data_IF_424953143659
#
_entry.id   IF_424953143659
#
_cell.length_a   1.000
_cell.length_b   1.000
_cell.length_c   1.000
_cell.angle_alpha   90.00
_cell.angle_beta   90.00
_cell.angle_gamma   90.00
#
_symmetry.space_group_name_H-M   'P 1'
#
loop_
_entity.id
_entity.type
_entity.pdbx_description
1 polymer ?
#
# COMPACT_ATOMS: atom_id res chain seq x y z
N UNK A 1 19.99 1.10 26.94
CA UNK A 1 19.58 1.85 26.15
C UNK A 1 17.88 2.02 25.67
N UNK A 2 17.54 1.10 25.68
CA UNK A 2 15.81 0.32 25.32
C UNK A 2 14.52 1.07 26.41
N UNK A 3 15.01 1.32 27.85
CA UNK A 3 13.81 1.50 28.34
C UNK A 3 13.92 2.78 28.43
N UNK A 4 15.18 3.75 28.42
CA UNK A 4 15.47 5.46 28.29
C UNK A 4 14.02 5.72 26.98
N UNK A 5 14.82 4.81 25.59
CA UNK A 5 14.03 5.37 24.67
C UNK A 5 12.65 5.46 24.91
N UNK A 6 12.25 4.36 25.39
CA UNK A 6 10.83 3.83 25.43
C UNK A 6 10.26 5.07 26.25
N UNK A 7 10.94 5.37 28.04
CA UNK A 7 10.24 6.25 28.67
C UNK A 7 10.43 7.73 28.16
N UNK A 8 11.52 8.28 27.03
CA UNK A 8 11.52 9.48 25.86
C UNK A 8 9.80 9.54 25.39
N UNK A 9 10.00 8.12 24.18
CA UNK A 9 9.24 8.52 23.72
C UNK A 9 7.52 8.56 24.07
N UNK A 10 7.59 7.55 25.29
CA UNK A 10 6.17 7.80 26.11
C UNK A 10 5.87 9.23 26.82
N UNK A 11 6.84 10.01 27.19
CA UNK A 11 6.28 11.41 27.09
C UNK A 11 6.21 12.60 26.37
N UNK A 12 7.16 11.98 25.09
CA UNK A 12 6.98 12.76 24.14
C UNK A 12 5.58 12.92 23.74
N UNK A 13 5.13 11.35 23.30
CA UNK A 13 3.70 11.29 22.72
C UNK A 13 2.46 12.07 24.22
N UNK A 14 2.92 12.14 25.07
CA UNK A 14 1.93 12.22 26.56
C UNK A 14 0.90 13.94 26.42
N UNK A 15 2.46 14.78 25.94
CA UNK A 15 2.48 16.35 25.36
C UNK A 15 2.18 16.83 23.89
N UNK A 16 1.33 17.47 24.04
CA UNK A 16 1.08 18.09 22.23
C UNK A 16 2.70 18.62 21.80
N UNK A 17 2.58 19.88 22.51
CA UNK A 17 3.53 20.73 22.30
C UNK A 17 5.06 20.09 22.44
N UNK A 18 5.63 19.30 23.41
CA UNK A 18 6.56 18.25 23.35
C UNK A 18 7.11 17.64 21.77
N UNK A 19 5.66 17.27 21.37
CA UNK A 19 5.77 16.16 20.55
C UNK A 19 6.15 16.87 18.97
N UNK A 20 5.22 18.28 18.88
CA UNK A 20 5.57 19.43 17.91
C UNK A 20 7.16 19.31 17.45
N UNK A 21 7.22 20.36 18.90
CA UNK A 21 9.09 20.76 18.73
C UNK A 21 9.60 19.21 18.48
N UNK A 22 9.95 17.97 18.95
CA UNK A 22 10.63 17.26 18.55
C UNK A 22 10.33 16.74 17.11
N UNK A 23 9.15 16.45 16.94
CA UNK A 23 9.09 16.50 15.46
C UNK A 23 9.58 17.66 14.34
N UNK A 24 9.58 18.66 14.80
CA UNK A 24 10.49 20.35 13.87
C UNK A 24 12.12 19.74 14.20
N UNK A 25 12.84 19.89 15.38
CA UNK A 25 13.77 19.12 15.34
C UNK A 25 14.50 18.05 14.76
N UNK A 26 13.55 16.87 14.78
CA UNK A 26 14.11 16.39 13.98
C UNK A 26 14.28 16.20 12.01
N UNK A 27 12.81 17.04 11.79
CA UNK A 27 12.79 17.75 10.47
C UNK A 27 14.49 18.41 10.00
N UNK A 28 14.84 19.88 10.82
CA UNK A 28 15.81 20.27 10.72
C UNK A 28 17.23 19.54 10.77
N UNK A 29 17.13 18.43 11.79
CA UNK A 29 18.48 17.55 11.75
C UNK A 29 18.57 16.59 10.40
N UNK A 30 16.94 15.80 10.03
CA UNK A 30 17.14 15.35 8.28
C UNK A 30 17.75 16.30 7.57
N UNK A 31 17.16 17.49 6.88
CA UNK A 31 17.38 18.14 6.66
C UNK A 31 18.65 18.50 6.68
N UNK A 32 19.81 18.85 7.36
CA UNK A 32 21.20 19.12 7.73
C UNK A 32 22.11 17.75 7.18
N UNK A 33 21.27 16.65 7.62
CA UNK A 33 21.97 15.24 7.64
C UNK A 33 22.12 15.35 5.95
N UNK A 34 20.91 15.65 4.93
CA UNK A 34 21.05 15.70 3.46
C UNK A 34 21.40 16.81 2.85
N UNK A 35 21.51 18.04 3.35
CA UNK A 35 22.23 19.06 2.47
C UNK A 35 23.72 18.92 2.58
N UNK A 36 24.24 17.73 3.50
CA UNK A 36 25.76 17.69 3.50
C UNK A 36 26.18 16.95 2.53
N UNK A 37 25.11 15.94 2.05
CA UNK A 37 25.58 14.99 1.22
C UNK A 37 25.42 15.75 -0.39
N UNK A 38 24.21 16.68 -0.55
CA UNK A 38 24.23 17.44 -1.85
C UNK A 38 25.24 18.24 -2.05
N UNK A 39 26.07 18.93 -0.97
CA UNK A 39 27.22 19.79 -1.16
C UNK A 39 28.20 18.97 -1.97
N UNK A 40 28.29 17.76 -1.28
CA UNK A 40 29.38 16.92 -1.48
C UNK A 40 29.33 16.39 -2.61
N UNK A 41 28.16 15.57 -3.33
CA UNK A 41 28.42 15.02 -4.05
C UNK A 41 27.46 15.53 -5.70
N UNK A 42 27.94 15.10 -6.85
CA UNK A 42 27.45 15.92 -7.88
C UNK A 42 26.13 14.76 -8.06
N UNK A 43 24.77 14.82 -8.78
CA UNK A 43 23.65 13.90 -9.41
C UNK A 43 24.54 12.70 -10.50
N UNK A 44 24.51 11.61 -10.12
CA UNK A 44 24.82 10.34 -10.85
C UNK A 44 23.53 9.86 -11.33
N UNK A 45 22.98 10.55 -12.83
CA UNK A 45 21.93 10.11 -13.40
C UNK A 45 21.58 8.21 -13.92
N UNK A 46 22.70 7.88 -13.63
CA UNK A 46 22.46 6.02 -13.69
C UNK A 46 22.32 5.39 -12.16
N UNK A 47 21.79 6.08 -11.27
CA UNK A 47 21.34 5.45 -9.55
C UNK A 47 19.96 5.90 -9.34
N UNK A 48 19.37 5.12 -9.33
CA UNK A 48 17.93 5.01 -8.93
C UNK A 48 17.91 4.65 -7.51
N UNK A 49 17.14 5.29 -7.11
CA UNK A 49 16.77 4.81 -5.40
C UNK A 49 15.34 4.26 -5.15
N UNK A 50 15.14 3.21 -4.92
CA UNK A 50 13.63 2.36 -4.69
C UNK A 50 13.23 2.49 -3.16
N UNK A 51 11.88 2.80 -2.62
CA UNK A 51 11.58 2.99 -1.54
C UNK A 51 9.82 2.46 -1.40
N UNK A 52 9.28 1.44 -0.70
CA UNK A 52 8.21 1.14 -0.27
C UNK A 52 8.04 1.38 1.04
N UNK A 53 6.57 1.67 1.60
CA UNK A 53 6.30 1.92 2.96
C UNK A 53 6.83 2.18 3.92
N UNK A 54 7.80 3.40 3.49
CA UNK A 54 9.27 3.92 4.33
C UNK A 54 10.16 2.85 4.41
N UNK A 55 10.67 1.80 3.87
CA UNK A 55 11.58 0.97 3.38
C UNK A 55 10.86 -0.52 4.55
N UNK A 56 9.69 -0.11 4.36
CA UNK A 56 9.13 -1.65 5.24
C UNK A 56 9.27 -2.79 4.88
N UNK A 57 8.79 -2.84 3.06
CA UNK A 57 8.29 -4.03 2.78
C UNK A 57 9.04 -4.11 1.00
N UNK A 58 9.14 -4.84 0.38
CA UNK A 58 9.82 -4.77 -1.05
C UNK A 58 8.73 -6.05 -1.94
N UNK A 59 7.84 -4.52 -2.51
CA UNK A 59 6.82 -4.69 -2.97
C UNK A 59 6.21 -3.60 -3.50
N UNK A 60 4.65 -3.59 -4.16
CA UNK A 60 3.95 -2.49 -5.02
C UNK A 60 4.82 -1.86 -5.94
N UNK A 61 4.50 -1.17 -6.69
CA UNK A 61 4.52 -0.53 -7.73
C UNK A 61 6.26 -0.08 -7.62
N UNK A 62 6.87 0.46 -6.52
CA UNK A 62 8.67 0.45 -7.02
C UNK A 62 9.49 -0.91 -7.01
N UNK A 63 8.82 -2.12 -6.73
CA UNK A 63 9.13 -3.59 -6.52
C UNK A 63 9.00 -4.12 -8.22
N UNK A 64 7.91 -3.80 -8.79
CA UNK A 64 7.72 -3.72 -10.30
C UNK A 64 8.28 -3.63 -10.34
N UNK A 65 8.77 -1.64 -11.00
CA UNK A 65 9.65 -1.09 -11.80
C UNK A 65 10.82 -1.85 -11.08
N UNK A 66 11.62 -1.89 -10.40
CA UNK A 66 12.14 -2.70 -10.26
C UNK A 66 12.99 -4.34 -10.99
N UNK A 67 11.80 -4.83 -10.53
CA UNK A 67 12.16 -5.85 -11.10
C UNK A 67 12.03 -5.53 -13.09
N UNK A 68 11.56 -5.12 -13.50
CA UNK A 68 10.98 -4.24 -14.88
C UNK A 68 12.78 -3.87 -15.72
N UNK A 69 13.57 -3.36 -14.45
CA UNK A 69 14.67 -2.54 -14.63
C UNK A 69 15.46 -3.76 -14.72
N UNK A 70 15.79 -4.69 -13.84
CA UNK A 70 16.54 -5.92 -13.86
C UNK A 70 16.44 -7.01 -14.59
N UNK A 71 15.25 -7.04 -15.13
CA UNK A 71 15.05 -7.81 -16.49
C UNK A 71 15.44 -7.31 -17.85
N UNK A 72 15.70 -6.35 -18.27
CA UNK A 72 15.85 -5.03 -19.63
C UNK A 72 17.26 -4.79 -19.36
N UNK A 73 18.20 -5.01 -20.17
CA UNK A 73 19.71 -5.02 -20.67
C UNK A 73 20.16 -3.67 -20.63
N UNK A 74 18.91 -2.61 -21.24
CA UNK A 74 19.08 -1.34 -20.99
C UNK A 74 19.71 -0.63 -20.05
N UNK A 75 18.97 -1.08 -18.69
CA UNK A 75 19.31 -1.14 -17.81
C UNK A 75 20.50 -1.45 -16.59
N UNK A 76 21.11 -2.36 -17.11
CA UNK A 76 22.08 -3.22 -17.13
C UNK A 76 23.06 -2.41 -15.89
N UNK A 77 23.39 -1.42 -16.50
CA UNK A 77 24.81 -0.44 -15.90
C UNK A 77 24.12 0.64 -14.71
N UNK A 78 22.67 0.55 -14.27
CA UNK A 78 22.17 1.16 -13.16
C UNK A 78 22.27 0.90 -12.14
N UNK A 79 22.61 1.69 -11.27
CA UNK A 79 22.68 1.48 -9.79
C UNK A 79 21.45 1.12 -9.31
N UNK A 80 20.83 0.28 -8.69
CA UNK A 80 19.59 -0.01 -8.26
C UNK A 80 19.80 0.44 -6.43
N UNK A 81 19.26 1.20 -6.05
CA UNK A 81 19.28 1.28 -4.59
C UNK A 81 18.03 0.81 -3.54
N UNK A 82 18.12 0.14 -2.74
CA UNK A 82 17.00 -0.05 -2.12
C UNK A 82 16.65 0.08 -0.59
N UNK A 83 16.43 1.46 -0.08
CA UNK A 83 16.09 1.70 1.15
C UNK A 83 15.05 0.43 1.89
N UNK A 84 15.86 -0.22 3.13
CA UNK A 84 14.75 -0.84 4.48
C UNK A 84 15.28 -0.48 5.71
N UNK A 85 14.03 -0.78 6.19
CA UNK A 85 14.09 -0.61 7.65
C UNK A 85 15.08 -1.24 8.36
N UNK A 86 14.84 -2.83 7.74
CA UNK A 86 15.99 -4.51 7.90
C UNK A 86 16.68 -4.89 6.45
N UNK A 87 17.44 -3.90 6.11
CA UNK A 87 18.17 -4.42 4.92
C UNK A 87 18.80 -6.31 4.76
N UNK A 88 19.10 -6.42 6.28
CA UNK A 88 19.35 -8.01 5.95
C UNK A 88 18.52 -9.16 6.27
N UNK A 89 17.11 -8.40 6.50
CA UNK A 89 16.13 -9.51 5.60
C UNK A 89 15.83 -9.76 3.84
N UNK A 90 16.92 -8.71 3.48
CA UNK A 90 16.15 -8.48 1.71
C UNK A 90 17.78 -8.73 0.99
N UNK A 91 18.93 -9.44 1.72
CA UNK A 91 19.98 -9.97 1.15
C UNK A 91 19.87 -10.25 0.14
N UNK A 92 18.94 -11.47 -0.37
CA UNK A 92 18.31 -11.93 -2.21
C UNK A 92 18.42 -11.21 -3.04
N UNK A 93 17.81 -9.97 -2.70
CA UNK A 93 17.93 -8.89 -3.51
C UNK A 93 19.35 -8.96 -4.67
N UNK A 94 20.79 -8.87 -3.61
CA UNK A 94 21.68 -8.47 -4.27
C UNK A 94 22.45 -9.96 -5.10
N UNK A 95 21.48 -10.65 -5.51
CA UNK A 95 21.45 -11.30 -7.09
C UNK A 95 21.33 -10.89 -8.24
N UNK A 96 20.68 -9.67 -8.14
CA UNK A 96 20.48 -8.49 -9.22
C UNK A 96 21.53 -8.21 -9.53
N UNK A 97 22.48 -7.50 -10.52
CA UNK A 97 23.42 -6.83 -10.57
C UNK A 97 22.95 -5.20 -9.99
N UNK A 98 24.13 -4.66 -9.69
CA UNK A 98 24.31 -3.41 -9.44
C UNK A 98 23.09 -2.84 -8.73
N UNK A 99 22.54 -4.06 -7.72
CA UNK A 99 21.70 -3.97 -6.73
C UNK A 99 22.46 -3.61 -4.99
N UNK A 100 21.90 -2.22 -4.66
CA UNK A 100 22.62 -1.72 -2.93
C UNK A 100 21.65 -1.75 -2.14
N UNK A 101 21.22 -2.30 -1.07
CA UNK A 101 20.78 -2.14 0.03
C UNK A 101 20.94 -1.23 0.87
N UNK A 102 20.33 0.13 1.75
CA UNK A 102 20.91 0.95 2.09
C UNK A 102 19.59 0.54 3.56
N UNK A 103 19.91 1.06 4.49
CA UNK A 103 19.21 1.19 6.06
C UNK A 103 18.40 2.36 5.84
N UNK A 104 16.60 2.79 5.50
CA UNK A 104 16.26 3.37 5.94
C UNK A 104 16.61 4.79 6.65
N UNK A 105 16.86 6.08 6.62
CA UNK A 105 17.11 6.80 7.67
C UNK A 105 18.63 7.04 8.08
N UNK A 106 19.68 6.32 7.43
CA UNK A 106 20.82 6.00 7.23
C UNK A 106 21.33 6.99 7.18
N UNK A 107 22.89 7.48 7.20
CA UNK A 107 23.51 8.02 6.37
C UNK A 107 23.69 7.88 5.04
N UNK A 108 23.36 6.58 4.65
CA UNK A 108 23.94 5.97 3.23
C UNK A 108 22.21 6.30 3.08
N UNK A 109 21.26 6.59 3.18
CA UNK A 109 19.96 6.58 2.63
C UNK A 109 20.45 8.21 2.10
N UNK A 110 20.71 9.26 3.15
CA UNK A 110 20.95 10.21 2.60
C UNK A 110 21.78 10.85 1.75
N UNK A 111 22.58 10.17 1.45
CA UNK A 111 23.56 10.47 0.65
C UNK A 111 23.38 9.52 -0.38
N UNK A 112 22.64 8.51 -0.95
CA UNK A 112 21.78 8.07 -2.16
C UNK A 112 20.53 8.61 -2.46
N UNK A 113 19.93 9.26 -1.89
CA UNK A 113 18.83 10.48 -1.99
C UNK A 113 19.47 11.42 -2.37
N UNK A 114 20.59 12.35 -2.17
CA UNK A 114 21.41 13.55 -2.53
C UNK A 114 21.66 13.17 -4.08
N UNK A 115 22.59 11.90 -3.90
CA UNK A 115 23.24 11.63 -5.23
C UNK A 115 22.85 10.98 -6.69
N UNK A 116 21.37 9.99 -5.98
CA UNK A 116 20.79 9.75 -7.27
C UNK A 116 20.02 10.24 -8.19
N UNK A 117 19.66 10.07 -9.91
CA UNK A 117 19.66 10.59 -10.60
C UNK A 117 17.68 10.24 -10.33
N UNK A 118 17.00 9.60 -9.40
CA UNK A 118 15.84 9.22 -9.87
C UNK A 118 15.63 8.61 -8.65
N UNK A 119 14.55 8.54 -8.00
CA UNK A 119 13.58 8.20 -6.95
C UNK A 119 12.32 7.85 -7.36
N UNK A 120 11.91 6.39 -6.41
CA UNK A 120 10.71 5.84 -7.31
C UNK A 120 10.39 5.23 -5.73
N UNK A 121 9.24 6.02 -5.73
CA UNK A 121 8.50 5.79 -4.17
C UNK A 121 6.95 5.51 -4.02
N UNK A 122 6.94 4.79 -3.10
CA UNK A 122 4.94 4.36 -3.05
C UNK A 122 4.57 5.37 -1.46
N UNK A 123 5.22 6.03 -0.59
CA UNK A 123 4.69 6.84 0.15
C UNK A 123 5.48 8.41 0.22
N UNK A 124 5.02 9.16 1.27
CA UNK A 124 5.50 10.24 1.26
C UNK A 124 7.17 10.38 1.45
N UNK A 125 7.95 11.23 1.34
CA UNK A 125 9.33 11.15 1.50
C UNK A 125 9.23 11.84 2.45
N UNK A 126 11.32 11.15 3.56
CA UNK A 126 11.44 11.91 4.79
C UNK A 126 11.24 13.08 4.61
N UNK A 127 10.76 14.25 5.28
CA UNK A 127 10.66 15.29 5.47
C UNK A 127 12.15 16.68 5.16
N UNK A 128 13.07 15.56 5.57
CA UNK A 128 14.42 16.08 4.76
C UNK A 128 14.85 15.98 3.98
N UNK A 129 14.43 15.15 3.02
CA UNK A 129 14.88 15.18 1.26
C UNK A 129 14.12 16.20 0.82
N UNK A 130 15.24 17.34 -0.11
CA UNK A 130 14.62 17.89 -1.18
C UNK A 130 15.22 17.69 -2.44
N UNK A 131 14.16 17.78 -3.82
CA UNK A 131 14.71 17.53 -4.78
C UNK A 131 15.51 18.31 -5.17
N UNK A 132 16.76 18.12 -6.09
CA UNK A 132 17.35 18.91 -6.66
C UNK A 132 17.11 18.86 -7.91
N UNK A 133 17.29 20.61 -8.47
CA UNK A 133 17.37 20.39 -10.33
C UNK A 133 18.21 19.40 -11.04
N UNK A 134 17.41 18.52 -11.94
CA UNK A 134 17.89 17.55 -12.99
C UNK A 134 17.54 16.33 -11.88
N UNK A 135 17.11 15.99 -10.88
CA UNK A 135 16.37 14.31 -10.39
C UNK A 135 15.08 14.12 -10.58
N UNK A 136 14.69 13.34 -10.92
CA UNK A 136 13.44 13.13 -11.27
C UNK A 136 12.80 12.36 -10.31
N UNK A 137 11.28 12.90 -9.52
CA UNK A 137 10.50 11.51 -8.44
C UNK A 137 9.79 10.97 -8.93
N UNK A 138 9.56 9.99 -9.24
CA UNK A 138 8.37 9.28 -9.33
C UNK A 138 7.88 8.92 -8.37
N UNK A 139 6.29 9.16 -8.00
CA UNK A 139 5.53 9.17 -6.41
C UNK A 139 4.59 8.09 -7.40
N UNK A 140 4.78 6.85 -6.53
CA UNK A 140 3.55 5.71 -7.38
C UNK A 140 2.14 5.48 -6.68
N UNK A 141 2.27 6.11 -5.46
CA UNK A 141 1.38 6.24 -4.01
C UNK A 141 1.17 4.49 -4.25
N UNK A 142 -0.13 3.88 -3.81
CA UNK A 142 0.14 2.72 -3.08
C UNK A 142 -1.73 1.91 -3.00
N UNK A 143 -2.61 2.42 -4.39
CA UNK A 143 -3.98 2.03 -4.40
C UNK A 143 -4.62 3.00 -4.74
N UNK A 144 -5.76 2.98 -5.86
CA UNK A 144 -6.88 3.59 -6.17
C UNK A 144 -7.35 4.42 -4.63
N UNK A 145 -7.69 5.69 -4.22
CA UNK A 145 -8.52 5.77 -2.65
C UNK A 145 -9.77 5.65 -3.26
N UNK A 146 -10.45 5.11 -2.08
CA UNK A 146 -12.02 5.06 -1.88
C UNK A 146 -12.16 6.61 -1.06
N UNK A 147 -11.60 6.24 0.17
CA UNK A 147 -11.36 7.78 1.42
C UNK A 147 -10.47 9.03 0.24
N UNK A 148 -11.15 10.28 0.73
CA UNK A 148 -10.69 11.50 0.18
C UNK A 148 -9.37 11.27 0.85
N UNK A 149 -8.19 11.93 0.61
CA UNK A 149 -6.76 12.20 1.20
C UNK A 149 -6.11 13.40 0.81
N UNK A 150 -5.00 13.83 1.09
CA UNK A 150 -4.13 14.36 1.34
C UNK A 150 -4.78 15.98 1.29
N UNK A 151 -5.31 16.55 0.45
CA UNK A 151 -6.14 18.22 0.59
C UNK A 151 -7.13 18.25 0.44
N UNK A 152 -7.47 17.25 0.07
CA UNK A 152 -9.31 16.67 -0.16
C UNK A 152 -9.92 15.73 1.21
N UNK A 153 -9.38 16.19 1.90
CA UNK A 153 -10.18 15.84 3.53
C UNK A 153 -10.58 16.87 3.87
N UNK A 154 -12.19 16.92 4.09
CA UNK A 154 -12.78 17.71 4.79
C UNK A 154 -12.66 18.13 6.22
N UNK A 155 -13.31 19.56 6.15
CA UNK A 155 -13.47 20.13 6.92
C UNK A 155 -13.65 19.44 8.92
N UNK A 156 -14.34 19.00 8.41
CA UNK A 156 -14.99 18.40 9.84
C UNK A 156 -14.40 17.46 10.40
N UNK A 157 -13.40 16.43 9.68
CA UNK A 157 -13.20 15.06 10.16
C UNK A 157 -11.75 15.60 10.79
N UNK A 158 -11.14 16.23 10.63
CA UNK A 158 -9.72 16.50 11.16
C UNK A 158 -9.83 17.88 12.28
N UNK A 159 -9.15 17.99 13.40
CA UNK A 159 -8.69 19.32 13.82
C UNK A 159 -8.39 20.26 12.64
N UNK A 160 -8.53 21.67 12.65
CA UNK A 160 -7.88 22.49 11.53
C UNK A 160 -6.81 22.39 11.79
N UNK A 161 -5.69 22.33 12.44
CA UNK A 161 -4.69 22.49 12.52
C UNK A 161 -3.96 21.20 11.91
N UNK A 162 -4.43 20.04 12.28
CA UNK A 162 -4.05 18.32 11.52
C UNK A 162 -4.48 18.55 9.98
N UNK A 163 -5.66 18.91 9.53
CA UNK A 163 -6.00 19.15 8.80
C UNK A 163 -4.64 19.97 7.46
N UNK A 164 -4.61 21.14 8.04
CA UNK A 164 -3.53 22.32 7.61
C UNK A 164 -2.05 21.94 7.66
N UNK A 165 -1.59 20.78 8.52
CA UNK A 165 -0.51 19.63 8.71
C UNK A 165 -0.52 18.90 7.78
N UNK A 166 -1.62 17.93 7.45
CA UNK A 166 -1.58 17.14 6.21
C UNK A 166 -1.67 17.14 4.69
N UNK A 167 -2.50 18.33 4.51
CA UNK A 167 -2.72 19.48 3.14
C UNK A 167 -1.24 19.94 2.52
N UNK A 168 -0.43 20.51 4.05
CA UNK A 168 1.50 20.86 3.63
C UNK A 168 1.77 19.77 3.43
N UNK A 169 1.86 18.55 3.97
CA UNK A 169 2.69 17.13 3.63
C UNK A 169 2.28 17.04 2.19
N UNK A 170 1.08 16.61 1.95
CA UNK A 170 1.14 16.73 0.36
C UNK A 170 1.28 17.28 -0.93
N UNK A 171 0.63 18.69 -0.26
CA UNK A 171 1.75 19.71 -1.15
C UNK A 171 3.13 20.13 -1.49
N UNK A 172 3.55 19.78 -0.42
CA UNK A 172 5.20 19.96 -0.37
C UNK A 172 5.44 18.81 -1.21
N UNK A 173 4.42 17.10 -1.30
CA UNK A 173 5.43 15.99 -2.11
C UNK A 173 4.73 16.42 -3.28
N UNK A 174 3.71 16.88 -3.69
CA UNK A 174 3.33 17.13 -4.97
C UNK A 174 4.03 18.24 -5.69
N UNK A 175 4.49 19.15 -5.04
CA UNK A 175 5.70 20.17 -5.66
C UNK A 175 6.67 19.63 -6.40
N UNK A 176 7.33 18.45 -5.42
CA UNK A 176 8.16 17.56 -6.16
C UNK A 176 8.07 16.27 -7.22
N UNK A 177 7.18 15.90 -6.95
CA UNK A 177 6.55 14.81 -8.54
C UNK A 177 6.61 15.64 -9.53
N UNK A 178 7.77 14.82 -10.32
CA UNK A 178 7.28 14.80 -12.02
C UNK A 178 6.57 13.46 -12.73
N UNK A 179 6.74 12.58 -12.18
CA UNK A 179 5.60 11.08 -12.76
C UNK A 179 5.06 10.72 -11.48
N UNK A 180 3.87 10.30 -11.68
CA UNK A 180 2.84 9.28 -11.50
C UNK A 180 1.96 8.27 -12.38
N UNK A 181 2.59 7.11 -11.80
CA UNK A 181 1.18 6.47 -12.53
C UNK A 181 -0.27 6.49 -12.33
N UNK A 182 -1.27 6.19 -12.95
CA UNK A 182 -2.24 5.97 -12.62
C UNK A 182 -2.82 4.76 -13.30
N UNK A 183 -3.92 4.33 -12.83
CA UNK A 183 -5.08 3.24 -13.21
C UNK A 183 -5.96 3.58 -14.42
N UNK A 184 -6.48 5.05 -13.96
CA UNK A 184 -7.60 5.19 -14.58
C UNK A 184 -7.64 7.07 -14.77
N UNK A 185 -8.68 7.53 -15.32
CA UNK A 185 -8.86 9.20 -15.51
C UNK A 185 -9.94 9.37 -14.41
N UNK A 186 -9.84 8.58 -13.44
CA UNK A 186 -10.98 8.80 -12.29
C UNK A 186 -9.87 9.24 -10.68
N UNK A 187 -8.32 8.31 -11.54
CA UNK A 187 -7.71 8.51 -10.27
C UNK A 187 -6.74 9.32 -10.60
N UNK A 188 -6.40 10.01 -11.91
CA UNK A 188 -5.79 11.20 -12.50
C UNK A 188 -6.26 11.89 -11.66
N UNK A 189 -7.79 12.43 -12.01
CA UNK A 189 -8.01 13.64 -11.22
C UNK A 189 -8.05 13.98 -9.48
N UNK A 190 -8.15 12.95 -8.96
CA UNK A 190 -8.13 12.61 -7.58
C UNK A 190 -6.63 12.85 -7.13
N UNK A 191 -5.78 12.40 -7.39
CA UNK A 191 -4.30 12.71 -7.26
C UNK A 191 -3.93 13.99 -7.26
N UNK A 192 -4.28 15.02 -8.65
CA UNK A 192 -4.05 16.38 -8.99
C UNK A 192 -4.32 16.90 -7.93
N UNK A 193 -5.81 16.92 -7.24
CA UNK A 193 -6.02 17.66 -6.06
C UNK A 193 -5.71 17.35 -4.90
N UNK A 194 -5.59 16.10 -4.95
CA UNK A 194 -5.55 15.36 -2.98
C UNK A 194 -4.02 15.90 -3.11
N UNK A 195 -2.87 15.78 -3.81
CA UNK A 195 -1.53 16.42 -3.84
C UNK A 195 -1.07 17.45 -4.42
N UNK A 196 -2.11 18.31 -4.96
CA UNK A 196 -1.92 19.64 -5.25
C UNK A 196 -0.89 19.72 -6.31
N UNK A 197 -0.72 18.76 -7.34
CA UNK A 197 -0.03 18.75 -8.23
C UNK A 197 0.96 19.84 -8.66
N UNK A 198 2.38 20.52 -8.58
CA UNK A 198 3.06 21.00 -9.40
C UNK A 198 2.70 20.97 -11.46
N UNK A 199 3.06 22.06 -11.98
CA UNK A 199 2.72 22.26 -13.12
C UNK A 199 3.68 21.06 -14.08
N UNK A 200 4.89 20.52 -13.44
CA UNK A 200 5.58 20.07 -13.83
C UNK A 200 5.46 18.32 -14.25
N UNK A 201 4.03 17.90 -13.38
CA UNK A 201 4.13 16.72 -12.76
C UNK A 201 3.36 15.98 -13.89
N UNK A 202 3.89 15.05 -14.09
CA UNK A 202 3.31 14.08 -15.32
C UNK A 202 2.43 12.68 -14.72
N UNK A 203 1.44 12.62 -15.09
CA UNK A 203 0.55 11.29 -14.71
C UNK A 203 1.03 10.42 -16.08
N UNK A 204 1.12 9.10 -15.95
CA UNK A 204 1.12 8.25 -16.80
C UNK A 204 0.21 7.30 -16.50
N UNK A 205 -1.08 7.56 -17.22
CA UNK A 205 -2.29 6.85 -17.35
C UNK A 205 -1.98 5.55 -18.18
N UNK A 206 -1.28 4.45 -17.57
CA UNK A 206 -0.80 3.13 -18.37
C UNK A 206 -1.48 1.94 -17.67
N UNK A 207 -1.75 2.10 -16.40
CA UNK A 207 -2.27 1.44 -15.25
C UNK A 207 -1.10 1.35 -14.20
N UNK A 208 -1.19 0.25 -13.42
CA UNK A 208 -0.73 0.46 -12.00
C UNK A 208 0.53 -0.95 -11.99
N UNK A 209 1.49 0.02 -12.22
CA UNK A 209 2.83 -1.13 -11.93
C UNK A 209 2.68 -2.61 -11.00
N UNK A 210 2.31 -2.40 -9.97
CA UNK A 210 1.87 -3.28 -8.92
C UNK A 210 1.20 -4.37 -9.00
N UNK A 211 0.23 -4.00 -10.45
CA UNK A 211 -0.83 -5.14 -10.67
C UNK A 211 -0.17 -5.85 -11.80
N UNK A 212 1.05 -5.68 -12.19
CA UNK A 212 1.64 -6.38 -13.40
C UNK A 212 1.38 -8.11 -13.30
N UNK A 213 1.73 -8.16 -11.68
CA UNK A 213 1.68 -9.87 -11.64
C UNK A 213 -0.21 -10.47 -11.67
N UNK A 214 -0.88 -9.39 -11.82
CA UNK A 214 -2.56 -10.10 -11.75
C UNK A 214 -3.34 -10.57 -13.25
N UNK A 215 -1.49 -9.81 -14.23
CA UNK A 215 -1.79 -9.93 -15.76
C UNK A 215 -0.77 -10.99 -16.20
N UNK A 216 -0.01 -11.39 -15.61
CA UNK A 216 1.03 -12.34 -16.22
C UNK A 216 1.40 -13.56 -15.00
N UNK A 217 0.37 -14.17 -14.20
CA UNK A 217 0.79 -15.01 -13.43
C UNK A 217 0.88 -16.63 -14.44
N UNK A 218 1.05 -17.38 -13.60
CA UNK A 218 1.18 -18.68 -13.85
C UNK A 218 0.22 -19.67 -12.79
N UNK A 219 -0.33 -20.97 -13.24
CA UNK A 219 -0.60 -21.93 -12.43
C UNK A 219 0.17 -22.36 -11.41
N UNK A 220 1.45 -22.63 -11.40
CA UNK A 220 2.21 -22.83 -10.97
C UNK A 220 2.92 -21.93 -10.08
N UNK A 221 2.67 -20.91 -9.98
CA UNK A 221 3.06 -19.52 -9.36
C UNK A 221 1.81 -19.50 -8.19
N UNK A 222 0.72 -20.01 -8.63
CA UNK A 222 -0.09 -19.80 -7.33
C UNK A 222 -0.28 -21.54 -6.63
N UNK A 223 -0.24 -22.36 -7.31
CA UNK A 223 0.37 -23.39 -6.12
C UNK A 223 1.30 -23.24 -5.35
N UNK A 224 2.49 -23.20 -5.85
CA UNK A 224 3.72 -22.46 -5.04
C UNK A 224 3.59 -21.81 -3.51
N UNK A 225 2.66 -20.42 -4.38
CA UNK A 225 2.24 -19.53 -3.10
C UNK A 225 1.40 -20.42 -2.18
N UNK A 226 0.24 -21.68 -2.97
CA UNK A 226 -0.47 -22.47 -1.68
C UNK A 226 0.39 -23.44 -0.50
N UNK A 227 0.98 -23.76 -1.30
CA UNK A 227 2.45 -24.80 -0.84
C UNK A 227 2.90 -23.95 0.19
N UNK A 228 3.67 -22.58 -0.24
CA UNK A 228 4.31 -21.91 0.91
C UNK A 228 3.49 -22.01 2.08
N UNK A 229 2.11 -21.31 1.88
CA UNK A 229 1.15 -21.36 2.52
C UNK A 229 0.40 -22.08 3.42
N UNK A 230 1.12 -23.25 3.06
CA UNK A 230 0.45 -24.87 3.64
C UNK A 230 -1.16 -24.87 3.40
N UNK A 231 -2.02 -24.69 2.08
CA UNK A 231 -3.08 -24.44 1.91
C UNK A 231 -3.19 -25.54 1.01
N UNK A 232 -4.20 -26.89 1.16
CA UNK A 232 -4.43 -27.80 0.82
C UNK A 232 -5.03 -27.57 -0.80
N UNK A 233 -4.96 -28.09 -1.81
CA UNK A 233 -4.94 -27.56 -2.87
C UNK A 233 -6.70 -27.96 -3.35
N UNK A 234 -7.33 -28.74 -2.81
CA UNK A 234 -8.63 -28.92 -2.85
C UNK A 234 -9.55 -27.63 -2.39
N UNK A 235 -8.50 -27.17 -1.63
CA UNK A 235 -10.02 -25.79 -0.78
C UNK A 235 -9.80 -24.81 -1.37
N UNK A 236 -10.97 -23.75 -1.22
CA UNK A 236 -11.42 -22.74 -1.58
C UNK A 236 -10.60 -21.98 -0.79
N UNK A 237 -10.17 -20.63 -0.95
CA UNK A 237 -9.15 -19.55 -0.38
C UNK A 237 -10.05 -18.46 -0.39
N UNK A 238 -10.22 -17.99 0.71
CA UNK A 238 -11.29 -16.28 1.10
C UNK A 238 -10.24 -15.76 1.78
N UNK A 239 -10.07 -14.77 1.00
CA UNK A 239 -9.08 -13.30 1.48
C UNK A 239 -10.05 -12.71 2.46
N UNK A 240 -10.01 -12.52 3.64
CA UNK A 240 -10.31 -11.27 4.58
C UNK A 240 -9.33 -10.06 4.52
N UNK A 241 -9.99 -9.01 4.30
CA UNK A 241 -8.87 -8.01 4.59
C UNK A 241 -9.67 -6.97 4.86
N UNK A 242 -10.12 -6.64 6.10
CA UNK A 242 -11.11 -5.26 7.18
C UNK A 242 -9.94 -4.27 7.00
N UNK A 243 -10.18 -3.46 6.89
CA UNK A 243 -9.65 -1.58 7.59
C UNK A 243 -10.09 -2.17 9.04
N UNK A 244 -8.96 -1.19 9.76
CA UNK A 244 -8.33 -0.98 10.53
C UNK A 244 -9.27 0.15 11.47
N UNK A 245 -9.80 0.31 12.44
CA UNK A 245 -10.69 1.14 13.30
C UNK A 245 -10.06 1.62 14.64
N UNK A 246 -10.21 3.41 14.04
CA UNK A 246 -9.19 3.77 15.26
C UNK A 246 -9.96 4.12 16.44
N UNK A 247 -11.44 3.69 16.65
CA UNK A 247 -12.23 3.98 17.52
C UNK A 247 -12.46 2.67 18.64
N UNK A 248 -11.80 1.87 18.32
CA UNK A 248 -12.12 0.40 18.78
C UNK A 248 -10.04 0.30 20.12
N UNK A 249 -10.32 1.26 20.40
CA UNK A 249 -8.74 1.53 20.51
C UNK A 249 -9.13 2.22 22.19
N UNK A 250 -8.92 1.40 23.42
CA UNK A 250 -9.42 2.01 24.44
C UNK A 250 -7.99 1.81 25.53
N UNK A 251 -7.53 2.67 25.91
CA UNK A 251 -5.99 3.70 26.38
C UNK A 251 -6.23 2.23 27.83
N UNK A 252 -5.46 1.62 27.67
CA UNK A 252 -4.85 1.29 29.14
C UNK A 252 -5.18 -0.35 29.20
N UNK A 253 -5.96 -1.16 28.04
CA UNK A 253 -6.36 -1.91 28.24
C UNK A 253 -6.26 -2.98 26.99
N UNK A 254 -5.79 -2.48 25.81
CA UNK A 254 -5.07 -2.89 24.64
C UNK A 254 -6.22 -2.51 23.92
N UNK A 255 -5.63 -3.31 22.39
CA UNK A 255 -6.72 -3.02 21.35
C UNK A 255 -7.91 -4.21 21.77
N UNK A 256 -9.04 -3.72 21.72
CA UNK A 256 -10.42 -4.24 21.38
C UNK A 256 -10.88 -4.10 20.17
N UNK A 257 -10.61 -5.21 19.31
CA UNK A 257 -11.29 -5.20 17.85
C UNK A 257 -12.25 -6.63 17.73
N UNK A 258 -13.49 -6.43 17.60
CA UNK A 258 -14.56 -6.98 17.04
C UNK A 258 -14.37 -7.03 15.25
N UNK A 259 -14.10 -7.90 14.59
CA UNK A 259 -14.05 -8.32 13.77
C UNK A 259 -15.66 -8.67 12.46
N UNK A 260 -16.77 -8.31 13.58
CA UNK A 260 -18.47 -8.62 13.18
C UNK A 260 -18.49 -9.92 12.74
N UNK A 261 -17.35 -10.71 12.18
CA UNK A 261 -17.27 -12.20 11.28
C UNK A 261 -17.51 -12.95 13.13
N UNK A 262 -18.53 -14.14 12.63
CA UNK A 262 -18.62 -15.10 13.12
C UNK A 262 -18.05 -16.63 12.61
N UNK A 263 -16.84 -16.61 13.03
CA UNK A 263 -15.68 -17.71 12.55
C UNK A 263 -16.04 -18.92 13.10
N UNK A 264 -17.13 -19.10 14.18
CA UNK A 264 -17.87 -20.56 14.43
C UNK A 264 -18.96 -20.67 13.21
N UNK A 265 -19.49 -19.76 12.77
CA UNK A 265 -20.78 -20.48 11.79
C UNK A 265 -19.50 -20.46 10.49
N UNK A 266 -18.82 -19.18 10.26
CA UNK A 266 -18.04 -19.54 9.52
C UNK A 266 -17.41 -21.15 8.63
N UNK A 267 -16.38 -21.83 9.98
CA UNK A 267 -16.04 -22.94 10.36
C UNK A 267 -16.96 -23.76 9.91
N UNK A 268 -17.82 -23.63 10.87
CA UNK A 268 -19.27 -25.03 10.60
C UNK A 268 -19.73 -25.10 8.82
N UNK A 269 -20.28 -23.90 8.22
CA UNK A 269 -20.08 -24.20 7.16
C UNK A 269 -19.65 -24.30 6.34
N UNK A 270 -17.79 -23.79 6.28
CA UNK A 270 -17.03 -23.82 5.04
C UNK A 270 -15.76 -24.51 5.82
N UNK A 271 -16.11 -24.98 6.83
CA UNK A 271 -14.02 -25.55 7.26
C UNK A 271 -13.91 -26.54 6.64
N UNK A 272 -14.75 -27.63 5.36
CA UNK A 272 -14.39 -28.63 4.91
C UNK A 272 -14.12 -28.56 3.25
N UNK A 273 -14.38 -27.28 3.21
CA UNK A 273 -15.09 -26.68 1.62
C UNK A 273 -12.95 -25.41 1.23
N UNK A 274 -13.00 -24.71 2.05
CA UNK A 274 -12.47 -23.12 2.32
C UNK A 274 -11.28 -23.25 3.22
N UNK A 275 -9.77 -22.07 2.91
CA UNK A 275 -9.56 -21.70 4.26
C UNK A 275 -9.51 -20.72 4.09
N UNK A 276 -9.56 -19.39 5.43
CA UNK A 276 -9.44 -17.89 4.98
C UNK A 276 -8.18 -17.63 5.32
N UNK A 277 -8.13 -16.54 4.80
CA UNK A 277 -6.28 -15.99 4.99
C UNK A 277 -7.14 -14.40 5.60
N UNK A 278 -6.73 -14.67 6.61
CA UNK A 278 -6.49 -13.11 7.16
C UNK A 278 -5.45 -11.87 7.58
N UNK A 279 -5.81 -10.97 6.75
CA UNK A 279 -4.70 -9.93 6.68
C UNK A 279 -5.24 -8.31 7.12
N UNK A 280 -4.57 -8.48 8.09
CA UNK A 280 -4.84 -6.66 8.86
C UNK A 280 -3.52 -5.61 8.61
N UNK A 281 -3.52 -4.94 9.05
CA UNK A 281 -2.37 -3.93 9.50
C UNK A 281 -1.59 -4.75 10.29
N UNK A 282 -0.62 -4.46 10.25
CA UNK A 282 0.73 -5.36 11.41
C UNK A 282 0.68 -4.65 12.42
N UNK A 283 0.28 -3.42 12.77
CA UNK A 283 0.13 -3.23 14.25
C UNK A 283 -0.87 -3.99 15.13
N UNK A 284 -2.30 -4.58 14.34
CA UNK A 284 -2.73 -5.18 15.19
C UNK A 284 -2.97 -7.23 15.03
N UNK A 285 -2.27 -7.43 14.12
CA UNK A 285 -1.97 -8.90 14.02
C UNK A 285 -1.74 -9.65 15.26
N UNK A 286 -1.03 -9.19 15.97
CA UNK A 286 -0.68 -9.69 17.42
C UNK A 286 -2.35 -9.75 18.28
N UNK A 287 -3.16 -9.02 18.08
CA UNK A 287 -4.40 -9.06 19.09
C UNK A 287 -4.79 -10.19 18.64
N UNK A 288 -5.13 -11.26 17.49
CA UNK A 288 -5.99 -12.04 17.45
C UNK A 288 -5.28 -13.70 17.63
N UNK A 289 -6.47 -14.62 18.23
CA UNK A 289 -5.84 -15.87 18.72
C UNK A 289 -6.61 -16.57 17.59
N UNK A 290 -6.30 -17.36 16.64
CA UNK A 290 -6.96 -18.00 15.75
C UNK A 290 -6.70 -19.70 15.91
N UNK A 291 -6.11 -19.67 17.19
CA UNK A 291 -5.40 -21.31 17.37
C UNK A 291 -6.82 -22.28 17.36
N UNK A 292 -7.95 -22.02 17.98
CA UNK A 292 -9.28 -22.37 17.63
C UNK A 292 -9.51 -23.21 16.18
N UNK A 293 -9.29 -22.03 15.51
CA UNK A 293 -9.52 -22.45 14.07
C UNK A 293 -8.68 -23.36 13.58
N UNK A 294 -7.99 -24.24 14.00
CA UNK A 294 -6.96 -25.24 13.14
C UNK A 294 -6.75 -24.99 12.06
N UNK A 295 -6.17 -24.30 11.09
CA UNK A 295 -6.21 -24.38 9.74
C UNK A 295 -7.04 -24.13 9.17
N UNK A 296 -8.10 -23.48 9.46
CA UNK A 296 -9.38 -22.89 8.92
C UNK A 296 -8.84 -21.51 8.43
N UNK A 297 -8.16 -21.23 9.72
CA UNK A 297 -8.10 -19.80 9.10
C UNK A 297 -6.69 -19.64 9.65
N UNK A 298 -5.79 -19.06 8.64
CA UNK A 298 -4.57 -18.28 8.94
C UNK A 298 -4.30 -16.93 8.91
N UNK A 299 -3.49 -16.35 9.54
CA UNK A 299 -3.12 -14.91 10.06
C UNK A 299 -1.85 -14.63 8.74
N UNK A 300 -2.26 -13.93 7.65
CA UNK A 300 -1.36 -13.65 6.63
C UNK A 300 -1.03 -11.87 6.64
N UNK A 301 -0.88 -11.56 7.89
CA UNK A 301 -0.75 -9.87 8.10
C UNK A 301 0.93 -9.69 7.80
N UNK A 302 1.56 -10.39 8.11
CA UNK A 302 2.98 -10.53 7.67
C UNK A 302 3.75 -10.80 6.49
N UNK A 303 2.73 -11.64 5.31
CA UNK A 303 3.54 -12.07 3.61
C UNK A 303 3.31 -10.50 2.98
N UNK A 304 4.57 -9.98 2.60
CA UNK A 304 4.54 -9.20 1.78
C UNK A 304 4.21 -8.37 0.35
N UNK A 305 3.57 -9.63 -0.08
CA UNK A 305 3.26 -8.85 -1.34
C UNK A 305 1.76 -9.68 -1.24
N UNK A 306 0.65 -8.48 -1.43
CA UNK A 306 -0.56 -8.78 -1.36
C UNK A 306 -1.05 -9.78 -2.32
N UNK A 307 -0.22 -9.37 -3.81
CA UNK A 307 -1.00 -9.29 -5.07
C UNK A 307 -0.41 -11.24 -4.60
N UNK A 308 0.56 -12.01 -4.87
CA UNK A 308 0.38 -13.20 -4.44
C UNK A 308 -1.14 -13.88 -3.67
N UNK A 309 -1.58 -12.85 -3.03
CA UNK A 309 -2.23 -13.55 -2.03
C UNK A 309 -4.07 -13.40 -2.84
N UNK A 310 -3.78 -12.49 -3.65
CA UNK A 310 -5.11 -12.41 -4.56
C UNK A 310 -5.16 -13.16 -5.78
N UNK A 311 -3.85 -13.63 -6.28
CA UNK A 311 -3.99 -14.44 -6.84
C UNK A 311 -4.36 -16.27 -6.47
N UNK A 312 -3.76 -16.22 -5.16
CA UNK A 312 -4.90 -17.51 -5.02
C UNK A 312 -5.92 -17.31 -4.14
N UNK A 313 -6.35 -15.85 -4.21
CA UNK A 313 -8.13 -16.03 -3.77
C UNK A 313 -8.73 -16.39 -4.20
N UNK A 314 -9.96 -17.29 -4.11
CA UNK A 314 -10.86 -17.22 -4.58
C UNK A 314 -12.09 -16.60 -4.67
N UNK A 315 -12.38 -15.63 -3.22
CA UNK A 315 -13.41 -14.84 -2.83
C UNK A 315 -12.76 -13.59 -1.96
N UNK A 316 -12.85 -12.15 -2.53
CA UNK A 316 -12.67 -11.36 -0.70
C UNK A 316 -13.44 -10.90 -0.42
N UNK A 317 -13.48 -11.16 1.36
CA UNK A 317 -14.39 -10.14 1.61
C UNK A 317 -13.37 -8.75 2.47
N UNK A 318 -13.89 -7.64 2.05
CA UNK A 318 -13.41 -6.45 2.27
C UNK A 318 -14.22 -5.39 2.97
N UNK A 319 -14.45 -4.25 3.17
CA UNK A 319 -15.16 -3.11 4.07
C UNK A 319 -14.56 -2.18 3.10
N UNK A 320 -13.77 -0.84 3.62
CA UNK A 320 -13.06 0.53 2.85
C UNK A 320 -11.99 0.64 2.63
N UNK A 321 -11.04 -0.71 2.77
CA UNK A 321 -9.90 -1.02 2.08
C UNK A 321 -9.94 -1.22 0.39
N UNK A 322 -8.74 -0.04 -0.01
CA UNK A 322 -8.83 0.02 -1.38
C UNK A 322 -8.32 -1.76 -1.71
N UNK A 323 -8.06 -2.20 -1.63
CA UNK A 323 -7.75 -4.05 -1.71
C UNK A 323 -8.81 -3.93 -2.89
N UNK A 324 -9.93 -3.81 -2.97
CA UNK A 324 -10.67 -4.25 -3.97
C UNK A 324 -10.61 -3.76 -5.33
N UNK A 325 -10.19 -3.11 -5.54
CA UNK A 325 -9.74 -2.07 -6.95
C UNK A 325 -8.81 -3.13 -7.73
N UNK A 326 -7.62 -3.56 -6.86
CA UNK A 326 -6.43 -4.07 -7.62
C UNK A 326 -7.33 -5.79 -7.64
N UNK A 327 -8.03 -5.76 -6.77
CA UNK A 327 -8.25 -7.47 -6.35
C UNK A 327 -9.69 -7.76 -8.08
N UNK A 328 -10.14 -6.59 -7.91
CA UNK A 328 -11.30 -6.34 -9.06
C UNK A 328 -10.79 -7.20 -10.80
N UNK A 329 -9.63 -6.99 -11.00
CA UNK A 329 -8.76 -7.25 -11.97
C UNK A 329 -8.85 -8.53 -12.11
N UNK A 330 -8.84 -9.63 -11.26
CA UNK A 330 -8.99 -10.71 -11.47
C UNK A 330 -10.54 -11.41 -12.07
N UNK A 331 -11.63 -10.34 -11.63
CA UNK A 331 -13.25 -10.63 -12.18
C UNK A 331 -13.64 -12.03 -11.09
N UNK A 332 -13.02 -11.78 -9.42
CA UNK A 332 -13.36 -12.89 -8.71
C UNK A 332 -14.23 -11.74 -7.91
N UNK A 333 -15.18 -12.90 -6.69
CA UNK A 333 -15.99 -12.17 -6.28
C UNK A 333 -15.63 -11.32 -5.01
N UNK A 334 -16.24 -10.56 -4.79
CA UNK A 334 -15.85 -9.35 -3.53
C UNK A 334 -16.75 -9.16 -3.09
N UNK A 335 -17.40 -9.19 -1.43
CA UNK A 335 -18.30 -9.48 -0.10
C UNK A 335 -17.75 -7.85 0.40
N UNK A 336 -18.62 -7.13 0.37
CA UNK A 336 -18.03 -6.12 1.36
C UNK A 336 -18.91 -6.24 2.26
N UNK A 337 -18.41 -6.41 3.94
CA UNK A 337 -18.80 -6.35 5.00
C UNK A 337 -18.69 -4.73 5.68
N UNK A 338 -19.71 -4.34 5.46
CA UNK A 338 -19.63 -2.77 6.32
C UNK A 338 -20.57 -2.79 7.02
N UNK A 339 -20.64 -3.67 8.08
CA UNK A 339 -21.35 -3.54 9.41
C UNK A 339 -21.87 -2.27 10.13
N UNK A 340 -20.73 -1.52 10.13
CA UNK A 340 -20.62 -0.33 11.06
C UNK A 340 -20.50 0.73 10.00
N UNK A 341 -21.16 0.71 8.84
CA UNK A 341 -20.93 1.69 7.97
C UNK A 341 -21.83 3.00 8.03
N UNK A 342 -22.82 3.80 8.68
CA UNK A 342 -23.12 4.88 9.47
C UNK A 342 -22.17 5.31 10.37
N UNK A 343 -21.96 4.25 11.27
CA UNK A 343 -20.31 4.88 12.42
C UNK A 343 -19.39 5.04 11.58
N UNK A 344 -18.58 4.27 10.47
CA UNK A 344 -17.56 4.64 9.50
C UNK A 344 -17.80 5.82 9.06
N UNK A 345 -18.56 5.88 8.38
CA UNK A 345 -19.06 7.46 7.79
C UNK A 345 -18.84 8.38 8.42
N UNK A 346 -19.78 8.39 9.41
CA UNK A 346 -20.05 9.65 10.49
C UNK A 346 -18.38 10.19 11.11
N UNK A 347 -17.43 8.89 11.27
CA UNK A 347 -15.80 9.14 12.08
C UNK A 347 -15.16 9.09 11.13
N UNK A 348 -14.97 8.61 9.93
CA UNK A 348 -14.20 8.50 8.78
C UNK A 348 -14.10 9.76 7.35
N UNK A 349 -13.17 10.10 7.11
CA UNK A 349 -13.32 10.80 6.05
C UNK A 349 -14.35 10.50 4.34
N UNK A 350 -14.76 11.39 4.45
CA UNK A 350 -15.51 11.19 3.06
C UNK A 350 -15.13 10.41 2.29
N UNK A 351 -16.21 10.04 1.41
CA UNK A 351 -15.95 8.85 0.35
C UNK A 351 -15.49 9.86 -0.95
N UNK A 352 -14.49 9.03 -1.99
CA UNK A 352 -14.84 10.10 -3.46
C UNK A 352 -15.88 9.92 -4.53
N UNK A 353 -16.36 8.20 -4.00
CA UNK A 353 -17.92 8.09 -4.94
C UNK A 353 -18.73 7.13 -4.03
N UNK A 354 -19.93 7.01 -3.63
CA UNK A 354 -20.97 5.82 -3.48
C UNK A 354 -20.83 4.95 -3.25
N UNK A 355 -21.15 3.55 -2.10
CA UNK A 355 -21.17 2.37 -2.51
C UNK A 355 -21.85 1.83 -3.20
N UNK A 356 -22.75 2.47 -4.01
CA UNK A 356 -23.85 2.03 -5.06
C UNK A 356 -22.67 1.37 -6.32
N UNK A 357 -21.55 2.21 -6.68
CA UNK A 357 -20.25 1.20 -7.40
C UNK A 357 -20.06 0.24 -7.18
N UNK A 358 -19.63 -0.56 -5.83
CA UNK A 358 -18.73 -1.51 -5.75
C UNK A 358 -19.00 -2.70 -6.36
N UNK A 359 -17.94 -3.40 -6.91
CA UNK A 359 -17.82 -4.53 -7.70
C UNK A 359 -18.68 -5.82 -6.64
N UNK A 360 -19.93 -5.86 -6.05
CA UNK A 360 -20.19 -7.09 -5.50
C UNK A 360 -21.06 -6.52 -4.27
N UNK A 361 -21.97 -7.17 -3.66
CA UNK A 361 -22.90 -6.93 -2.51
C UNK A 361 -22.56 -6.87 -1.74
N UNK A 362 -23.05 -5.65 -0.47
CA UNK A 362 -22.81 -4.78 0.43
C UNK A 362 -23.92 -5.12 1.38
N UNK A 363 -23.23 -5.68 2.46
CA UNK A 363 -23.57 -6.28 3.85
C UNK A 363 -23.51 -4.77 5.02
N UNK A 364 -24.44 -4.01 5.10
CA UNK A 364 -24.58 -3.27 6.49
C UNK A 364 -24.88 -3.46 7.87
N UNK A 365 -25.30 -4.27 7.95
CA UNK A 365 -25.37 -5.01 9.42
C UNK A 365 -24.34 -6.10 10.20
N UNK A 366 -24.54 -5.96 11.20
CA UNK A 366 -23.95 -7.31 11.57
C UNK A 366 -24.52 -8.57 11.97
N UNK A 367 -24.71 -9.66 10.95
CA UNK A 367 -24.91 -10.72 10.60
C UNK A 367 -23.93 -11.75 10.45
N UNK A 368 -24.53 -12.74 10.71
CA UNK A 368 -23.77 -14.39 9.69
C UNK A 368 -23.75 -14.02 8.67
N UNK A 369 -22.72 -13.98 7.85
CA UNK A 369 -22.74 -13.55 6.40
C UNK A 369 -21.61 -14.95 5.49
N UNK A 370 -22.09 -16.25 6.79
CA UNK A 370 -21.45 -17.74 6.16
C UNK A 370 -21.86 -18.61 4.83
N UNK A 371 -23.67 -18.13 4.40
CA UNK A 371 -24.17 -18.32 3.51
C UNK A 371 -24.04 -17.52 2.57
N UNK A 372 -23.38 -16.50 2.51
CA UNK A 372 -23.08 -15.45 1.18
C UNK A 372 -21.65 -15.53 0.48
N UNK A 373 -21.23 -16.02 1.30
CA UNK A 373 -19.97 -16.33 0.95
C UNK A 373 -19.82 -17.69 0.45
N UNK A 374 -20.50 -18.81 0.60
CA UNK A 374 -20.73 -19.90 -0.07
C UNK A 374 -21.56 -19.97 -1.15
N UNK A 375 -22.20 -18.87 -1.27
CA UNK A 375 -23.01 -18.48 -2.31
C UNK A 375 -22.64 -17.98 -3.63
N UNK A 376 -21.15 -16.89 -2.69
CA UNK A 376 -20.30 -16.12 -4.15
C UNK A 376 -19.14 -17.38 -4.30
N UNK A 377 -18.90 -18.28 -3.78
CA UNK A 377 -17.85 -19.28 -4.04
C UNK A 377 -18.44 -20.58 -4.97
N UNK A 378 -19.84 -20.95 -5.12
CA UNK A 378 -20.72 -21.59 -6.05
C UNK A 378 -21.12 -21.03 -7.55
N UNK A 379 -21.67 -19.78 -7.43
CA UNK A 379 -22.00 -19.30 -8.08
C UNK A 379 -22.04 -17.87 -8.56
N UNK A 380 -20.72 -17.51 -8.34
CA UNK A 380 -20.69 -16.00 -8.92
C UNK A 380 -20.66 -15.99 -10.41
N UNK A 381 -20.86 -14.95 -11.05
CA UNK A 381 -21.10 -14.36 -12.29
C UNK A 381 -20.57 -12.59 -12.52
N UNK A 382 -19.49 -12.34 -13.14
CA UNK A 382 -19.34 -10.57 -13.77
C UNK A 382 -20.56 -9.77 -13.84
N UNK A 383 -21.19 -9.22 -13.09
CA UNK A 383 -22.09 -8.61 -13.69
C UNK A 383 -22.09 -6.95 -14.42
N UNK A 384 -23.63 -6.17 -14.93
CA UNK A 384 -22.89 -5.31 -15.44
C UNK A 384 -22.18 -4.03 -14.14
N UNK A 385 -22.40 -4.24 -13.17
CA UNK A 385 -22.21 -3.08 -12.01
C UNK A 385 -20.76 -3.82 -11.88
N UNK A 386 -20.20 -5.07 -11.95
CA UNK A 386 -18.72 -5.58 -11.73
C UNK A 386 -18.16 -4.83 -13.35
N UNK A 387 -18.87 -4.90 -14.37
CA UNK A 387 -18.08 -4.45 -15.53
C UNK A 387 -17.81 -3.04 -15.68
N UNK A 388 -18.71 -2.20 -15.48
CA UNK A 388 -18.85 -0.73 -14.87
C UNK A 388 -17.62 -0.04 -14.10
N UNK A 389 -17.68 -0.84 -13.07
CA UNK A 389 -16.39 -0.34 -12.17
C UNK A 389 -15.11 -0.48 -12.66
N UNK A 390 -14.84 -1.49 -13.22
CA UNK A 390 -13.87 -1.79 -13.93
C UNK A 390 -13.35 -0.86 -15.06
N UNK A 391 -14.45 -0.34 -15.79
CA UNK A 391 -14.03 0.70 -16.95
C UNK A 391 -13.31 1.82 -16.54
N UNK A 392 -14.34 2.25 -14.74
CA UNK A 392 -14.25 3.09 -14.38
C UNK A 392 -12.62 3.62 -13.84
N UNK A 393 -12.39 2.10 -12.86
CA UNK A 393 -11.48 2.07 -12.06
C UNK A 393 -10.24 1.50 -12.46
N UNK A 394 -10.36 0.16 -13.58
CA UNK A 394 -9.60 -0.42 -14.08
C UNK A 394 -9.17 -0.78 -15.33
N UNK A 395 -9.61 0.48 -16.14
CA UNK A 395 -9.76 0.44 -17.68
C UNK A 395 -8.40 -0.30 -18.30
N UNK A 396 -7.12 -0.08 -17.55
CA UNK A 396 -5.82 -0.35 -18.06
C UNK A 396 -5.33 -1.77 -17.25
N UNK A 397 -5.90 -2.78 -17.98
CA UNK A 397 -5.80 -4.37 -17.02
C UNK A 397 -4.73 -4.92 -18.14
N UNK A 398 -3.41 -4.76 -18.10
CA UNK A 398 -2.19 -4.73 -19.07
C UNK A 398 -1.24 -4.89 -18.12
N UNK A 399 0.11 -5.59 -18.52
CA UNK A 399 1.42 -5.45 -18.24
C UNK A 399 2.13 -3.75 -18.61
N UNK A 400 2.57 -3.36 -17.12
CA UNK A 400 2.58 -1.64 -17.53
C UNK A 400 4.24 -1.48 -17.14
N UNK A 401 4.68 -2.22 -15.93
CA UNK A 401 6.19 -1.76 -15.52
C UNK A 401 6.84 -1.64 -16.20
N UNK A 402 7.51 -2.22 -17.68
CA UNK A 402 8.53 -1.64 -18.16
C UNK A 402 8.12 -1.16 -19.54
N UNK A 403 6.76 -0.57 -19.13
CA UNK A 403 6.41 0.42 -20.62
C UNK A 403 6.65 1.77 -19.10
N UNK A 404 6.35 1.95 -18.40
CA UNK A 404 6.37 3.23 -17.24
C UNK A 404 7.96 3.59 -17.26
N UNK A 405 8.72 2.41 -17.06
CA UNK A 405 10.07 2.66 -16.87
C UNK A 405 11.04 2.82 -18.10
N UNK A 406 10.11 2.67 -19.18
CA UNK A 406 11.06 3.31 -20.37
C UNK A 406 10.75 4.82 -20.64
N UNK A 407 9.23 5.14 -20.67
CA UNK A 407 8.94 6.32 -20.49
C UNK A 407 9.34 7.43 -19.87
N UNK A 408 9.84 6.75 -18.51
CA UNK A 408 10.27 8.16 -17.91
C UNK A 408 11.58 8.56 -17.96
N UNK A 409 12.58 7.26 -18.29
CA UNK A 409 13.86 7.16 -18.44
C UNK A 409 13.96 7.95 -19.81
N UNK A 410 13.15 7.45 -21.05
CA UNK A 410 13.31 8.49 -22.02
C UNK A 410 13.00 9.76 -21.79
N UNK A 411 12.39 10.07 -21.12
CA UNK A 411 12.13 12.05 -21.12
C UNK A 411 12.98 12.32 -19.97
N UNK A 412 13.83 11.46 -19.18
CA UNK A 412 14.97 12.11 -18.31
C UNK A 412 16.22 12.56 -19.04
N UNK A 413 16.83 11.85 -20.28
CA UNK A 413 17.34 11.87 -21.18
C UNK A 413 17.08 13.24 -21.96
#
# INVERSE_FOLDING_TARGET
MGKIVKAVKKIINLTPGIKEASVSVYHKYSQLRYRKYVKKYPIDAHTVVFESYMGRKYSCSPRAMFEAMCEDSRYRDYKKVWAFTDPEKHRYLEKYPNTILVKYRSEDYYRYYARAGMWITNYLLDYGIEKRPGQIYVQTWHGTPLKKIGCDVPRLELSKKERERTCREYQREGQMIDFMPSPSPFYTEKVKSAFCLGPQARILEFGYPRNDDLFRYTEEKCENIKKELGIPADKKVILYAPTWRQSQHTAGEGFTYSLGIDFDKMKTRLGDKAVILFRTHYFISNSFDFSKYGGFIKDVSSYDEINDLYLISDLLITDYSSVFFDYANLERPILFYMYDYEAYREEMKDFYFGIELLPGPVIKEERDISEDVERLLEGFAVDDTYRRFNEIFNPHREVCGDRMVREIIREYR
#
